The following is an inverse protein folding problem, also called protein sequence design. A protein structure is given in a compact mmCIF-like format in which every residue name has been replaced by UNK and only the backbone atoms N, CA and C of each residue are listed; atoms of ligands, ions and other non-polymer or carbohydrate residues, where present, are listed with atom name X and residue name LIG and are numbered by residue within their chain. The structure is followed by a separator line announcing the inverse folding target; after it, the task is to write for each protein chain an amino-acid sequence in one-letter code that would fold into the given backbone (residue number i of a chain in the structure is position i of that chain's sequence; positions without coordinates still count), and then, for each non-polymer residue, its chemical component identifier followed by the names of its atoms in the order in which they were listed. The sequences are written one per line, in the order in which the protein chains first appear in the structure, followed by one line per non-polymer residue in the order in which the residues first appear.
data_IF_948172695189
#
_entry.id   IF_948172695189
#
_cell.length_a   1.000
_cell.length_b   1.000
_cell.length_c   1.000
_cell.angle_alpha   90.00
_cell.angle_beta   90.00
_cell.angle_gamma   90.00
#
_symmetry.space_group_name_H-M   'P 1'
#
loop_
_entity.id
_entity.type
_entity.pdbx_description
1 polymer ?
#
# COMPACT_ATOMS: atom_id res chain seq x y z
N UNK A 1 -4.76 -14.31 3.47
CA UNK A 1 -6.01 -13.47 4.31
C UNK A 1 -6.17 -12.23 4.16
N UNK A 2 -7.05 -11.81 2.83
CA UNK A 2 -6.72 -10.13 2.92
C UNK A 2 -7.25 -9.52 4.37
N UNK A 3 -7.15 -8.77 4.80
CA UNK A 3 -7.45 -8.36 6.32
C UNK A 3 -8.57 -7.00 5.24
N UNK A 4 -9.56 -7.38 6.22
CA UNK A 4 -10.96 -6.21 5.87
C UNK A 4 -10.60 -4.56 5.62
N UNK A 5 -10.70 -4.53 4.73
CA UNK A 5 -9.92 -2.86 3.90
C UNK A 5 -10.15 -1.90 4.78
N UNK A 6 -11.26 -1.82 6.25
CA UNK A 6 -11.61 -0.82 7.03
C UNK A 6 -10.87 -0.68 7.65
N UNK A 7 -9.47 -1.71 7.84
CA UNK A 7 -8.69 -1.44 8.99
C UNK A 7 -6.84 -1.42 8.30
N UNK A 8 -6.57 -1.61 6.94
CA UNK A 8 -5.36 -1.34 6.10
C UNK A 8 -4.94 0.06 5.96
N UNK A 9 -4.27 0.46 6.09
CA UNK A 9 -3.45 1.74 6.05
C UNK A 9 -2.76 2.22 4.34
N UNK A 10 -2.30 0.91 3.94
CA UNK A 10 -2.19 1.34 2.19
C UNK A 10 -3.01 0.84 1.51
N UNK A 11 -3.68 1.31 0.48
CA UNK A 11 -4.57 0.88 -0.57
C UNK A 11 -3.74 0.96 -1.84
N UNK A 12 -4.05 0.69 -3.24
CA UNK A 12 -4.06 0.92 -4.66
C UNK A 12 -5.01 1.50 -5.35
N UNK A 13 -3.93 2.45 -5.55
CA UNK A 13 -4.39 3.87 -6.50
C UNK A 13 -4.33 3.31 -8.58
N UNK A 14 -5.12 3.28 -9.30
CA UNK A 14 -4.25 2.71 -10.69
C UNK A 14 -5.04 4.27 -11.33
N UNK A 15 -3.25 5.01 -11.90
CA UNK A 15 -3.01 6.02 -12.45
C UNK A 15 -3.21 5.99 -13.80
N UNK A 16 -3.59 7.26 -14.65
CA UNK A 16 -4.22 7.53 -15.78
C UNK A 16 -3.53 6.99 -17.22
N UNK A 17 -1.75 6.63 -16.92
CA UNK A 17 -0.89 6.24 -17.30
C UNK A 17 -0.79 4.70 -17.48
N UNK A 18 -1.48 3.62 -16.98
CA UNK A 18 -1.81 2.54 -16.27
C UNK A 18 -0.87 1.86 -15.34
N UNK A 19 0.07 2.49 -14.57
CA UNK A 19 0.40 2.32 -13.76
C UNK A 19 -0.13 2.19 -11.89
N UNK A 20 0.71 1.36 -11.26
CA UNK A 20 -0.05 1.35 -9.79
C UNK A 20 0.84 2.56 -8.58
N UNK A 21 0.07 2.90 -8.34
CA UNK A 21 0.67 3.69 -7.19
C UNK A 21 -0.21 3.31 -5.54
N UNK A 22 1.03 2.86 -4.94
CA UNK A 22 0.71 2.46 -3.38
C UNK A 22 0.53 3.40 -2.61
N UNK A 23 -0.49 3.85 -1.73
CA UNK A 23 -0.56 5.33 -1.15
C UNK A 23 -1.43 4.97 0.65
N UNK A 24 -0.96 5.73 0.75
CA UNK A 24 -1.74 5.86 2.72
C UNK A 24 -2.82 6.36 2.59
N UNK A 25 -4.18 5.56 2.39
CA UNK A 25 -5.32 6.03 2.64
C UNK A 25 -5.86 7.20 3.75
N UNK A 26 -4.78 7.19 4.84
CA UNK A 26 -5.31 8.40 6.08
C UNK A 26 -4.69 10.02 4.96
N UNK A 27 -3.57 9.55 5.24
CA UNK A 27 -2.82 10.87 3.92
C UNK A 27 -3.66 11.35 2.50
N UNK A 28 -3.47 10.18 1.84
CA UNK A 28 -4.15 10.60 -0.04
C UNK A 28 -2.05 10.54 -0.15
N UNK A 29 -1.42 10.20 0.13
CA UNK A 29 0.11 10.51 -0.31
C UNK A 29 0.60 9.22 -0.80
N UNK A 30 1.35 9.02 -1.43
CA UNK A 30 2.03 7.74 -1.88
C UNK A 30 3.33 7.44 -0.67
N UNK A 31 3.05 5.70 -0.41
CA UNK A 31 3.64 5.67 0.31
C UNK A 31 5.37 5.13 -0.01
N UNK A 32 6.03 5.29 1.45
CA UNK A 32 7.81 5.53 0.80
C UNK A 32 8.20 4.57 1.86
N UNK A 33 9.06 3.70 1.03
CA UNK A 33 9.62 2.85 1.44
C UNK A 33 11.17 2.95 1.19
N UNK A 34 12.27 3.19 2.23
CA UNK A 34 13.36 3.35 2.17
C UNK A 34 13.82 5.37 1.59
N UNK A 35 12.90 5.64 1.70
CA UNK A 35 12.82 7.19 1.16
C UNK A 35 12.09 7.41 -0.39
N UNK A 36 12.34 6.22 -0.97
CA UNK A 36 11.17 6.21 -2.38
C UNK A 36 9.95 5.66 -2.49
N UNK A 37 9.13 6.85 -3.02
CA UNK A 37 8.01 7.22 -3.49
C UNK A 37 7.38 5.45 -4.24
N UNK A 38 6.72 5.11 -3.61
CA UNK A 38 6.10 4.00 -4.22
C UNK A 38 4.89 4.48 -5.23
N UNK A 39 5.42 4.94 -6.60
CA UNK A 39 4.94 5.44 -7.90
C UNK A 39 5.10 4.36 -9.03
N UNK A 40 4.07 4.59 -9.83
CA UNK A 40 4.66 4.11 -11.02
C UNK A 40 4.82 2.53 -11.81
N UNK A 41 4.54 1.89 -10.38
CA UNK A 41 4.57 0.22 -9.99
C UNK A 41 4.00 -0.78 -11.10
N UNK A 42 4.21 -1.58 -11.71
CA UNK A 42 3.01 -2.73 -12.17
C UNK A 42 2.32 -3.14 -11.10
N UNK A 43 0.90 -3.48 -11.77
CA UNK A 43 0.08 -4.37 -10.99
C UNK A 43 0.85 -5.41 -9.76
N UNK A 44 1.30 -6.61 -10.05
CA UNK A 44 1.92 -7.60 -9.77
C UNK A 44 3.05 -6.87 -8.49
N UNK A 45 3.67 -6.25 -8.84
CA UNK A 45 4.88 -5.31 -7.99
C UNK A 45 4.19 -4.39 -7.02
N UNK A 46 2.82 -3.70 -7.22
CA UNK A 46 2.06 -3.05 -6.42
C UNK A 46 1.30 -3.76 -5.50
N UNK A 47 0.53 -5.02 -6.08
CA UNK A 47 -0.48 -5.87 -5.09
C UNK A 47 0.64 -6.30 -4.11
N UNK A 48 1.43 -6.98 -4.28
CA UNK A 48 2.47 -7.63 -3.21
C UNK A 48 3.16 -6.68 -2.01
N UNK A 49 3.37 -5.24 -2.73
CA UNK A 49 3.97 -4.07 -1.71
C UNK A 49 2.74 -4.09 -0.88
N UNK A 50 1.52 -3.04 -1.54
CA UNK A 50 0.52 -2.87 -0.58
C UNK A 50 0.30 -4.30 0.46
N UNK A 51 0.11 -5.26 0.60
CA UNK A 51 0.16 -6.53 1.35
C UNK A 51 0.80 -6.30 2.12
N UNK A 52 2.37 -6.50 1.67
CA UNK A 52 3.17 -6.21 2.86
C UNK A 52 3.47 -5.05 3.73
N UNK A 53 2.87 -3.84 3.50
CA UNK A 53 3.22 -2.83 3.99
C UNK A 53 1.91 -2.72 5.21
N UNK A 54 0.81 -3.69 4.71
CA UNK A 54 -0.35 -3.19 5.76
C UNK A 54 -0.22 -4.27 6.58
N UNK A 55 0.81 -6.08 6.23
CA UNK A 55 0.71 -6.59 6.89
C UNK A 55 2.06 -6.09 8.21
N UNK A 56 2.88 -5.31 7.66
CA UNK A 56 3.68 -4.74 8.44
C UNK A 56 3.04 -3.43 9.57
N UNK A 57 2.13 -3.00 8.69
CA UNK A 57 1.21 -1.70 9.86
C UNK A 57 0.48 -2.55 10.83
N UNK A 58 -0.51 -3.62 10.50
CA UNK A 58 -1.09 -4.49 11.85
C UNK A 58 -0.09 -5.26 12.85
N UNK A 59 1.08 -5.87 11.94
CA UNK A 59 2.06 -6.10 13.06
C UNK A 59 2.43 -5.38 14.19
N UNK A 60 2.47 -4.31 13.81
CA UNK A 60 2.93 -2.92 14.64
C UNK A 60 1.88 -2.49 15.48
N UNK A 61 0.72 -2.55 14.76
CA UNK A 61 -0.41 -2.30 15.77
C UNK A 61 -0.69 -3.30 16.93
N UNK A 62 -0.26 -4.12 16.83
CA UNK A 62 -0.43 -5.35 17.87
C UNK A 62 -1.66 -6.41 17.29
N UNK A 63 -2.06 -5.74 16.34
CA UNK A 63 -3.17 -6.89 15.76
C UNK A 63 -2.66 -8.23 15.49
N UNK A 64 -3.38 -9.29 16.29
CA UNK A 64 -3.38 -10.48 16.36
C UNK A 64 -4.14 -11.16 15.77
#
# INVERSE_FOLDING_TARGET
MALPASEARYNLRKEANGTWTVYDVFTGLPARVKGVEQVWLEMEQADDLVDLLNLQDARRRGLK
#
